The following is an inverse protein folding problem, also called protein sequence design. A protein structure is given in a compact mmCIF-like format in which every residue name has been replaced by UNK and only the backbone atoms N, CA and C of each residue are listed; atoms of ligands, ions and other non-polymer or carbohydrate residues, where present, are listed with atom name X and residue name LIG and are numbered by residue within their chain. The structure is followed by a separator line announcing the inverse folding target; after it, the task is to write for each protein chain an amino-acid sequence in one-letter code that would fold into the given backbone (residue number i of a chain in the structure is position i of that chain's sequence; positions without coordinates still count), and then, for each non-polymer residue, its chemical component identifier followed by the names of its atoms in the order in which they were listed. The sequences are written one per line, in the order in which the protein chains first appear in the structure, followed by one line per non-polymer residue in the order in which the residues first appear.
data_IF_145234119582
#
_entry.id   IF_145234119582
#
_cell.length_a   1.000
_cell.length_b   1.000
_cell.length_c   1.000
_cell.angle_alpha   90.00
_cell.angle_beta   90.00
_cell.angle_gamma   90.00
#
_symmetry.space_group_name_H-M   'P 1'
#
loop_
_entity.id
_entity.type
_entity.pdbx_description
1 polymer ?
#
# COMPACT_ATOMS: atom_id res chain seq x y z
N UNK A 1 51.71 12.95 -17.26
CA UNK A 1 51.12 13.29 -16.40
C UNK A 1 50.22 14.07 -16.96
N UNK A 2 48.91 13.42 -16.41
CA UNK A 2 47.28 13.86 -17.03
C UNK A 2 46.85 13.83 -16.21
N UNK A 3 46.60 14.96 -15.42
CA UNK A 3 45.91 14.74 -14.22
C UNK A 3 43.99 14.64 -14.58
N UNK A 4 43.62 13.80 -14.06
CA UNK A 4 42.40 13.07 -14.44
C UNK A 4 41.32 13.86 -12.68
N UNK A 5 40.76 14.87 -13.00
CA UNK A 5 39.76 15.68 -12.56
C UNK A 5 38.44 15.14 -12.50
N UNK A 6 37.99 13.97 -11.39
CA UNK A 6 37.60 13.37 -11.36
C UNK A 6 36.57 14.35 -10.18
N UNK A 7 35.75 15.18 -10.77
CA UNK A 7 34.22 16.46 -9.99
C UNK A 7 33.36 15.45 -9.75
N UNK A 8 33.56 14.39 -8.74
CA UNK A 8 32.14 13.98 -8.01
C UNK A 8 31.15 15.74 -7.72
N UNK A 9 30.24 15.50 -9.17
CA UNK A 9 28.89 16.36 -9.07
C UNK A 9 28.38 15.60 -7.93
N UNK A 10 27.72 16.09 -7.03
CA UNK A 10 27.21 15.82 -5.71
C UNK A 10 25.94 16.68 -6.41
N UNK A 11 25.20 15.79 -7.48
CA UNK A 11 23.54 16.52 -7.60
C UNK A 11 22.65 16.33 -6.42
N UNK A 12 22.30 17.26 -6.08
CA UNK A 12 21.39 17.59 -5.32
C UNK A 12 20.05 16.65 -5.23
N UNK A 13 19.35 15.78 -4.52
CA UNK A 13 17.90 15.21 -5.11
C UNK A 13 16.92 15.90 -5.77
N UNK A 14 17.39 17.68 -5.05
CA UNK A 14 16.30 18.97 -6.07
C UNK A 14 16.76 19.39 -6.82
N UNK A 15 17.93 18.81 -7.51
CA UNK A 15 18.19 19.73 -9.06
C UNK A 15 18.09 18.26 -9.72
N UNK A 16 18.31 16.89 -9.38
CA UNK A 16 17.17 15.95 -10.32
C UNK A 16 15.91 16.16 -10.44
N UNK A 17 15.34 17.11 -9.23
CA UNK A 17 13.62 17.12 -9.35
C UNK A 17 13.38 18.09 -10.55
N UNK A 18 14.37 19.52 -10.75
CA UNK A 18 14.29 20.35 -11.70
C UNK A 18 14.20 19.80 -12.88
N UNK A 19 14.75 19.01 -13.85
CA UNK A 19 14.86 18.59 -14.99
C UNK A 19 13.41 18.00 -15.46
N UNK A 20 13.18 17.26 -14.35
CA UNK A 20 11.94 16.05 -14.59
C UNK A 20 10.57 17.28 -14.74
N UNK A 21 10.68 18.15 -14.11
CA UNK A 21 9.44 19.36 -14.41
C UNK A 21 10.07 19.90 -15.50
N UNK A 22 10.84 19.83 -15.98
CA UNK A 22 10.71 20.87 -17.16
C UNK A 22 10.09 20.01 -18.65
N UNK A 23 9.92 18.81 -18.26
CA UNK A 23 9.41 17.97 -19.53
C UNK A 23 7.98 18.28 -19.65
N UNK A 24 7.35 18.51 -18.40
CA UNK A 24 5.97 18.88 -18.29
C UNK A 24 5.17 19.70 -18.80
N UNK A 25 6.02 20.60 -18.32
CA UNK A 25 5.88 22.20 -19.26
C UNK A 25 5.78 22.48 -20.53
N UNK A 26 6.38 21.42 -21.05
CA UNK A 26 5.80 21.62 -22.89
C UNK A 26 4.95 21.00 -23.36
N UNK A 27 4.29 20.00 -22.85
CA UNK A 27 3.09 19.45 -23.05
C UNK A 27 1.47 19.93 -23.04
N UNK A 28 1.38 20.88 -21.97
CA UNK A 28 -0.07 21.92 -21.85
C UNK A 28 -0.05 22.80 -22.53
N UNK A 29 0.38 23.77 -23.52
CA UNK A 29 -0.04 24.72 -25.00
C UNK A 29 -0.19 24.11 -26.02
N UNK A 30 -1.24 23.91 -25.90
CA UNK A 30 -2.51 24.01 -27.13
C UNK A 30 -3.34 24.64 -26.95
N UNK A 31 -4.24 25.80 -27.75
CA UNK A 31 -5.29 26.65 -27.44
C UNK A 31 -6.49 26.36 -27.56
N UNK A 32 -7.98 26.25 -26.77
CA UNK A 32 -9.30 26.01 -27.22
C UNK A 32 -9.52 27.21 -27.36
N UNK A 33 -10.23 27.14 -29.04
CA UNK A 33 -10.95 27.63 -29.51
C UNK A 33 -12.23 28.73 -28.64
N UNK A 34 -12.85 29.83 -28.83
CA UNK A 34 -13.67 30.50 -28.40
C UNK A 34 -15.02 30.12 -29.57
N UNK A 35 -15.88 29.76 -29.12
CA UNK A 35 -17.21 29.95 -29.61
C UNK A 35 -18.16 30.92 -29.18
N UNK A 36 -18.47 31.87 -29.18
CA UNK A 36 -19.49 32.91 -28.85
C UNK A 36 -20.56 32.77 -29.94
N UNK A 37 -22.19 32.66 -29.30
CA UNK A 37 -23.06 33.87 -29.54
C UNK A 37 -24.04 33.92 -28.59
N UNK A 38 -24.48 34.71 -28.12
CA UNK A 38 -25.39 36.20 -28.68
C UNK A 38 -27.16 36.01 -28.21
N UNK A 39 -27.22 36.71 -27.08
CA UNK A 39 -28.09 37.89 -26.65
C UNK A 39 -28.94 37.56 -27.60
N UNK A 40 -30.64 37.29 -27.19
CA UNK A 40 -31.77 38.25 -27.62
C UNK A 40 -32.63 38.65 -26.87
N UNK A 41 -33.42 39.81 -26.79
CA UNK A 41 -34.18 40.65 -25.56
C UNK A 41 -35.57 40.21 -26.64
N UNK A 42 -36.88 40.59 -25.70
CA UNK A 42 -37.71 41.41 -26.03
C UNK A 42 -38.97 40.99 -25.04
N UNK A 43 -39.18 41.61 -24.18
CA UNK A 43 -40.27 42.80 -23.94
C UNK A 43 -42.08 42.74 -24.22
N UNK A 44 -42.51 42.88 -22.79
CA UNK A 44 -43.98 43.13 -22.89
C UNK A 44 -45.25 42.46 -23.34
N UNK A 45 -46.13 43.02 -22.67
CA UNK A 45 -46.84 44.12 -22.11
C UNK A 45 -48.19 43.22 -21.03
N UNK A 46 -48.70 44.16 -20.43
CA UNK A 46 -49.59 44.16 -19.50
C UNK A 46 -51.00 43.98 -20.72
N UNK A 47 -51.85 43.23 -20.24
CA UNK A 47 -53.58 43.45 -20.05
C UNK A 47 -54.07 43.00 -18.80
N UNK A 48 -54.81 44.24 -18.15
CA UNK A 48 -56.09 43.84 -17.05
C UNK A 48 -57.11 43.69 -17.43
N UNK A 49 -58.16 42.65 -17.43
CA UNK A 49 -59.10 43.01 -17.96
C UNK A 49 -60.13 42.07 -16.50
N UNK A 50 -60.81 43.02 -15.96
CA UNK A 50 -62.04 42.98 -15.07
C UNK A 50 -63.27 41.89 -16.09
N UNK A 51 -63.53 40.86 -15.38
CA UNK A 51 -64.92 40.78 -15.56
C UNK A 51 -65.58 39.76 -14.04
N UNK A 52 -66.44 39.85 -13.96
CA UNK A 52 -67.70 39.81 -13.31
C UNK A 52 -68.20 38.42 -12.74
N UNK A 53 -68.42 38.73 -12.05
CA UNK A 53 -69.07 37.94 -11.23
C UNK A 53 -70.15 36.77 -11.47
N UNK A 54 -70.50 35.62 -11.92
CA UNK A 54 -71.33 34.69 -12.37
C UNK A 54 -71.66 33.57 -11.73
N UNK A 55 -72.47 33.37 -10.76
CA UNK A 55 -73.10 32.26 -9.89
C UNK A 55 -72.44 30.67 -10.89
N UNK A 56 -72.25 30.19 -10.63
CA UNK A 56 -72.17 28.79 -11.02
C UNK A 56 -72.68 27.98 -9.43
N UNK A 57 -73.88 27.49 -9.97
CA UNK A 57 -74.55 26.43 -9.15
C UNK A 57 -73.73 25.28 -8.93
N UNK A 58 -73.08 24.75 -7.81
CA UNK A 58 -72.26 23.63 -7.36
C UNK A 58 -73.05 22.83 -7.52
N UNK A 59 -72.98 21.62 -8.64
CA UNK A 59 -73.08 20.68 -8.95
C UNK A 59 -72.47 19.22 -8.02
N UNK A 60 -72.96 18.94 -6.77
CA UNK A 60 -72.92 18.12 -6.03
C UNK A 60 -72.18 17.17 -5.96
N UNK A 61 -72.34 16.31 -7.57
CA UNK A 61 -71.65 15.05 -8.02
C UNK A 61 -70.45 15.17 -8.59
N UNK A 62 -70.25 16.93 -8.68
CA UNK A 62 -68.68 17.42 -9.32
C UNK A 62 -67.67 17.10 -7.73
N UNK A 63 -67.98 17.66 -7.05
CA UNK A 63 -67.69 17.78 -5.35
C UNK A 63 -67.18 16.30 -5.05
N UNK A 64 -68.04 15.26 -5.01
CA UNK A 64 -68.33 13.88 -4.27
C UNK A 64 -66.50 13.39 -5.24
N UNK A 65 -66.10 13.18 -6.70
CA UNK A 65 -65.05 13.12 -7.09
C UNK A 65 -63.69 13.80 -7.07
N UNK A 66 -64.16 15.12 -6.83
CA UNK A 66 -62.80 15.83 -6.68
C UNK A 66 -62.38 16.13 -5.40
N UNK A 67 -63.59 15.63 -3.60
CA UNK A 67 -62.91 15.60 -2.73
C UNK A 67 -62.27 13.93 -2.12
N UNK A 68 -62.59 13.26 -3.28
CA UNK A 68 -62.39 11.89 -3.43
C UNK A 68 -60.95 11.51 -3.53
N UNK A 69 -60.41 12.87 -5.26
CA UNK A 69 -59.47 12.54 -5.62
C UNK A 69 -58.38 13.21 -4.79
N UNK A 70 -58.68 14.55 -3.72
CA UNK A 70 -57.54 15.05 -3.20
C UNK A 70 -57.63 13.96 -1.48
N UNK A 71 -58.56 13.15 -1.15
CA UNK A 71 -58.06 12.68 -0.18
C UNK A 71 -57.36 11.30 -0.89
N UNK A 72 -57.23 10.63 -2.11
CA UNK A 72 -56.30 9.69 -2.38
C UNK A 72 -55.18 10.42 -2.73
N UNK A 73 -54.89 11.76 -3.26
CA UNK A 73 -53.83 12.60 -3.17
C UNK A 73 -52.69 12.82 -1.64
N UNK A 74 -53.92 13.22 -0.42
CA UNK A 74 -53.26 13.47 0.50
C UNK A 74 -52.54 12.04 1.31
N UNK A 75 -53.17 11.19 0.51
CA UNK A 75 -52.78 9.56 1.52
C UNK A 75 -51.56 9.39 0.72
N UNK A 76 -51.57 9.51 -0.56
CA UNK A 76 -50.32 8.99 -1.52
C UNK A 76 -49.30 9.99 -0.88
N UNK A 77 -49.37 10.99 -0.50
CA UNK A 77 -48.49 12.15 -0.23
C UNK A 77 -47.20 11.54 1.19
N UNK A 78 -48.80 11.34 1.96
CA UNK A 78 -48.74 10.89 3.20
C UNK A 78 -47.44 9.97 3.42
N UNK A 79 -47.96 8.42 2.14
CA UNK A 79 -46.85 7.46 2.27
C UNK A 79 -45.94 7.40 1.64
N UNK A 80 -45.77 8.68 0.89
CA UNK A 80 -44.24 9.09 0.35
C UNK A 80 -43.50 9.61 1.53
N UNK A 81 -43.99 10.01 2.55
CA UNK A 81 -43.66 10.91 3.61
C UNK A 81 -42.86 9.81 4.34
N UNK A 82 -43.92 9.07 4.49
CA UNK A 82 -43.50 7.69 5.57
C UNK A 82 -42.80 7.29 4.96
N UNK A 83 -42.59 6.28 3.73
CA UNK A 83 -41.35 5.76 3.16
C UNK A 83 -40.01 6.37 3.12
N UNK A 84 -40.35 7.74 3.10
CA UNK A 84 -38.68 8.43 2.78
C UNK A 84 -38.66 8.58 4.37
N UNK A 85 -38.94 9.02 5.51
CA UNK A 85 -38.87 8.65 6.92
C UNK A 85 -38.54 7.01 7.23
N UNK A 86 -39.12 6.25 6.94
CA UNK A 86 -38.68 4.96 7.39
C UNK A 86 -37.11 4.40 6.31
N UNK A 87 -37.33 4.74 5.05
CA UNK A 87 -36.09 4.21 4.42
C UNK A 87 -34.45 5.55 5.07
N UNK A 88 -34.88 6.58 5.34
CA UNK A 88 -33.77 7.50 5.94
C UNK A 88 -33.75 6.69 7.67
N UNK A 89 -34.43 6.55 8.57
CA UNK A 89 -34.35 5.41 9.37
C UNK A 89 -33.69 4.07 9.23
N UNK A 90 -33.75 3.32 8.63
CA UNK A 90 -33.50 2.55 7.90
C UNK A 90 -31.36 2.55 7.39
N UNK A 91 -31.48 3.73 6.75
CA UNK A 91 -30.06 3.76 6.48
C UNK A 91 -29.43 4.42 7.25
N UNK A 92 -29.67 5.19 8.37
CA UNK A 92 -28.98 5.26 9.49
C UNK A 92 -28.75 4.62 10.25
N UNK A 93 -29.74 3.32 10.56
CA UNK A 93 -29.49 2.49 11.48
C UNK A 93 -28.46 1.19 10.64
N UNK A 94 -28.56 0.88 9.24
CA UNK A 94 -27.83 0.01 8.18
C UNK A 94 -27.14 1.00 6.93
N UNK A 95 -26.38 1.57 7.09
CA UNK A 95 -25.96 2.66 5.84
C UNK A 95 -25.70 1.12 4.49
N UNK A 96 -26.32 1.50 3.99
CA UNK A 96 -25.67 0.29 2.36
C UNK A 96 -24.58 1.42 1.97
N UNK A 97 -23.72 1.44 2.38
CA UNK A 97 -22.82 1.47 1.16
C UNK A 97 -22.36 1.16 -0.21
N UNK A 98 -22.82 1.62 -0.87
CA UNK A 98 -22.53 1.30 -2.88
C UNK A 98 -21.41 1.97 -3.09
N UNK A 99 -20.65 1.57 -3.30
CA UNK A 99 -19.07 1.67 -3.63
C UNK A 99 -19.33 1.63 -5.65
N UNK A 100 -19.71 2.64 -5.93
CA UNK A 100 -19.90 2.86 -7.45
C UNK A 100 -18.75 3.42 -8.16
N UNK A 101 -17.53 3.37 -7.49
CA UNK A 101 -16.10 3.67 -8.29
C UNK A 101 -15.89 2.49 -9.50
N UNK A 102 -15.13 2.82 -10.74
CA UNK A 102 -14.70 1.75 -11.55
C UNK A 102 -14.27 0.60 -10.85
N UNK A 103 -13.49 1.20 -10.03
CA UNK A 103 -12.61 -0.01 -9.56
C UNK A 103 -12.72 -0.38 -8.19
N UNK A 104 -14.07 0.01 -7.69
CA UNK A 104 -14.39 -0.60 -5.96
C UNK A 104 -13.23 -0.27 -5.32
N UNK A 105 -12.68 0.73 -5.50
CA UNK A 105 -11.73 1.63 -4.34
C UNK A 105 -11.94 1.53 -2.90
N UNK A 106 -13.19 1.74 -2.61
CA UNK A 106 -14.11 1.60 -0.86
C UNK A 106 -14.51 0.32 -0.83
N UNK A 107 -14.43 -0.93 -1.45
CA UNK A 107 -14.38 -2.28 -0.89
C UNK A 107 -13.34 -2.86 -1.07
N UNK A 108 -13.63 -4.13 -0.07
CA UNK A 108 -12.82 -5.39 0.44
C UNK A 108 -13.06 -6.23 -0.35
N UNK A 109 -11.74 -7.13 -1.36
CA UNK A 109 -11.76 -8.09 -1.94
C UNK A 109 -12.64 -9.41 -1.48
N UNK A 110 -12.82 -10.37 -1.74
CA UNK A 110 -13.85 -11.54 -1.23
C UNK A 110 -12.29 -12.58 -0.26
N UNK A 111 -11.16 -12.61 -1.22
CA UNK A 111 -10.50 -12.78 -0.17
C UNK A 111 -9.99 -12.39 1.28
N UNK A 112 -9.60 -11.00 0.89
CA UNK A 112 -9.17 -10.35 2.17
C UNK A 112 -10.97 -10.34 2.86
N UNK A 113 -11.92 -10.32 2.86
CA UNK A 113 -13.42 -10.89 3.56
C UNK A 113 -13.14 -11.35 4.73
N UNK A 114 -12.60 -12.78 3.53
CA UNK A 114 -12.58 -14.06 4.05
C UNK A 114 -11.25 -14.43 4.99
N UNK A 115 -10.52 -13.46 5.33
CA UNK A 115 -8.86 -13.74 6.11
C UNK A 115 -9.41 -13.09 7.36
N UNK A 116 -9.89 -11.54 7.16
CA UNK A 116 -10.16 -10.86 8.19
C UNK A 116 -11.67 -10.77 9.10
N UNK A 117 -12.46 -12.17 8.41
CA UNK A 117 -14.03 -12.77 9.44
C UNK A 117 -12.54 -13.96 10.13
N UNK A 118 -11.58 -13.99 9.68
CA UNK A 118 -10.91 -14.88 10.41
C UNK A 118 -10.23 -14.76 11.58
N UNK A 119 -9.30 -13.65 12.03
CA UNK A 119 -9.26 -13.08 12.51
C UNK A 119 -9.68 -13.24 13.96
N UNK A 120 -8.89 -14.10 15.10
CA UNK A 120 -9.43 -13.99 16.17
C UNK A 120 -8.84 -13.63 17.33
N UNK A 121 -7.69 -12.83 17.38
CA UNK A 121 -6.90 -12.37 18.33
C UNK A 121 -7.48 -10.70 18.13
N UNK A 122 -7.15 -9.69 19.29
CA UNK A 122 -7.78 -8.03 19.22
C UNK A 122 -6.01 -7.68 18.35
N UNK A 123 -6.81 -6.83 17.28
CA UNK A 123 -5.58 -6.15 16.77
C UNK A 123 -6.17 -4.45 17.02
N UNK A 124 -5.08 -3.55 17.11
CA UNK A 124 -5.26 -2.27 18.02
C UNK A 124 -4.63 -1.91 16.69
N UNK A 125 -5.15 -0.99 16.02
CA UNK A 125 -4.33 0.17 14.59
C UNK A 125 -4.32 1.30 15.29
N UNK A 126 -2.62 1.87 15.60
CA UNK A 126 -2.81 3.35 15.57
C UNK A 126 -2.24 4.06 14.93
N UNK A 127 -3.06 5.05 14.12
CA UNK A 127 -2.86 5.75 13.11
C UNK A 127 -2.01 7.44 13.56
N UNK A 128 -1.02 7.54 13.71
CA UNK A 128 -0.18 8.81 14.36
C UNK A 128 0.03 10.08 13.08
N UNK A 129 -1.31 10.95 13.92
CA UNK A 129 -1.71 12.07 13.15
C UNK A 129 -3.55 11.89 13.76
N UNK A 130 -3.97 13.49 14.04
CA UNK A 130 -5.01 14.09 13.78
C UNK A 130 -5.81 13.03 12.88
N UNK A 131 -6.87 12.90 13.17
CA UNK A 131 -8.17 11.82 12.17
C UNK A 131 -8.33 12.85 11.06
N UNK A 132 -8.68 14.32 11.45
CA UNK A 132 -8.81 15.42 10.26
C UNK A 132 -7.64 16.08 8.95
N UNK A 133 -6.52 16.18 10.14
CA UNK A 133 -5.76 16.13 9.21
C UNK A 133 -4.91 15.12 8.71
N UNK A 134 -4.84 13.72 9.06
CA UNK A 134 -4.83 12.64 8.43
C UNK A 134 -5.54 11.90 7.09
N UNK A 135 -7.13 12.69 6.88
CA UNK A 135 -7.69 12.17 6.25
C UNK A 135 -8.21 13.05 5.22
N UNK A 136 -8.13 14.37 5.74
CA UNK A 136 -7.87 15.42 4.64
C UNK A 136 -6.93 15.54 4.13
N UNK A 137 -5.58 14.55 4.19
CA UNK A 137 -4.29 14.86 3.27
C UNK A 137 -3.95 14.68 1.98
N UNK A 138 -4.53 13.60 1.64
CA UNK A 138 -4.82 13.12 0.16
C UNK A 138 -6.13 11.90 0.19
N UNK A 139 -6.89 12.12 -0.96
CA UNK A 139 -7.71 11.22 -1.46
C UNK A 139 -7.42 9.71 -1.29
N UNK A 140 -6.06 9.06 -1.13
CA UNK A 140 -5.59 8.25 -0.82
C UNK A 140 -5.47 7.72 0.61
N UNK A 141 -5.15 8.97 1.44
CA UNK A 141 -5.16 8.54 2.90
C UNK A 141 -6.97 8.22 3.23
N UNK A 142 -7.69 9.57 2.77
CA UNK A 142 -9.06 8.92 3.53
C UNK A 142 -9.61 7.69 2.36
N UNK A 143 -9.36 6.79 1.61
CA UNK A 143 -9.29 5.91 1.38
C UNK A 143 -8.86 4.66 1.95
N UNK A 144 -8.13 4.58 2.69
CA UNK A 144 -7.30 4.15 3.76
C UNK A 144 -8.20 4.13 4.85
N UNK A 145 -8.51 5.09 5.36
CA UNK A 145 -9.36 5.47 7.03
C UNK A 145 -10.72 4.49 6.42
N UNK A 146 -11.37 4.81 5.21
CA UNK A 146 -12.78 3.74 4.73
C UNK A 146 -12.39 2.53 4.92
N UNK A 147 -12.09 2.36 4.13
CA UNK A 147 -10.97 0.57 3.70
C UNK A 147 -10.93 0.29 5.75
N UNK A 148 -10.10 0.90 6.58
CA UNK A 148 -9.83 0.19 7.55
C UNK A 148 -11.14 0.11 8.50
N UNK A 149 -12.18 1.42 8.48
CA UNK A 149 -13.56 1.17 9.14
C UNK A 149 -14.72 -0.23 8.47
N UNK A 150 -14.32 -0.26 7.22
CA UNK A 150 -14.59 -2.02 6.67
C UNK A 150 -13.96 -3.04 7.36
N UNK A 151 -12.85 -3.23 7.67
CA UNK A 151 -12.20 -4.30 8.64
C UNK A 151 -12.85 -3.98 10.06
N UNK A 152 -12.94 -3.03 10.63
CA UNK A 152 -13.52 -2.92 11.99
C UNK A 152 -15.33 -3.43 11.89
N UNK A 153 -16.05 -3.05 10.77
CA UNK A 153 -17.12 -3.66 10.60
C UNK A 153 -17.22 -4.77 10.59
N UNK A 154 -16.27 -6.10 9.65
CA UNK A 154 -16.17 -7.11 8.98
C UNK A 154 -16.03 -7.75 10.52
N UNK A 155 -15.02 -7.59 11.71
CA UNK A 155 -14.41 -7.99 12.76
C UNK A 155 -14.35 -7.25 13.73
N UNK A 156 -14.88 -7.22 14.70
CA UNK A 156 -14.67 -6.66 15.74
C UNK A 156 -13.58 -6.48 16.64
N UNK A 157 -13.06 -7.55 16.05
CA UNK A 157 -11.26 -7.62 16.93
C UNK A 157 -10.24 -6.66 16.57
N UNK A 158 -10.58 -5.97 15.31
CA UNK A 158 -10.00 -5.29 14.91
C UNK A 158 -10.52 -3.77 14.98
N UNK A 159 -9.79 -2.88 15.82
CA UNK A 159 -9.80 -1.63 16.49
C UNK A 159 -9.24 -0.54 15.58
N UNK A 160 -9.30 0.49 15.86
CA UNK A 160 -8.44 1.62 15.53
C UNK A 160 -8.65 2.61 16.42
N UNK A 161 -7.64 3.75 15.99
CA UNK A 161 -7.40 4.80 17.09
C UNK A 161 -6.43 6.31 16.36
N UNK A 162 -6.47 6.98 16.59
CA UNK A 162 -5.79 8.46 15.81
C UNK A 162 -5.31 8.83 17.03
N UNK A 163 -3.81 9.17 17.03
CA UNK A 163 -2.65 9.64 18.08
C UNK A 163 -1.99 10.92 17.42
N UNK A 164 -2.16 12.02 17.92
CA UNK A 164 -1.19 13.15 17.40
C UNK A 164 0.08 13.42 18.17
N UNK A 165 1.00 12.74 17.10
CA UNK A 165 2.27 12.94 18.04
C UNK A 165 2.89 13.87 18.83
N UNK A 166 2.24 15.11 18.46
CA UNK A 166 3.13 16.48 19.03
C UNK A 166 2.15 16.56 20.62
N UNK A 167 0.91 15.70 20.86
CA UNK A 167 0.10 15.82 21.89
C UNK A 167 -0.33 14.62 23.01
N UNK A 168 0.88 13.51 22.00
CA UNK A 168 0.96 12.17 23.08
C UNK A 168 2.24 11.48 22.72
N UNK A 169 3.87 12.83 22.99
CA UNK A 169 5.03 12.00 22.77
C UNK A 169 5.26 10.47 23.33
N UNK A 170 4.61 10.36 24.62
CA UNK A 170 4.88 9.16 25.27
C UNK A 170 4.29 7.85 24.83
N UNK A 171 2.94 7.50 23.91
CA UNK A 171 2.67 6.58 22.96
C UNK A 171 3.93 6.43 22.26
N UNK A 172 4.44 7.86 21.24
CA UNK A 172 5.34 7.21 19.92
C UNK A 172 7.04 6.06 21.13
N UNK A 173 6.90 6.73 22.27
CA UNK A 173 8.31 5.70 23.09
C UNK A 173 7.84 4.42 23.11
N UNK A 174 6.63 3.83 23.19
CA UNK A 174 6.12 2.59 23.76
C UNK A 174 6.84 1.88 22.10
N UNK A 175 6.91 2.23 21.21
CA UNK A 175 7.19 1.86 20.21
C UNK A 175 8.79 1.47 19.70
N UNK A 176 9.57 0.52 19.54
CA UNK A 176 11.05 0.53 19.22
C UNK A 176 11.03 1.21 17.68
N UNK A 177 10.54 1.07 16.93
CA UNK A 177 10.55 1.38 15.57
C UNK A 177 10.46 3.53 15.82
N UNK A 178 11.00 3.90 14.47
CA UNK A 178 11.13 5.60 14.65
C UNK A 178 10.08 5.61 13.90
N UNK A 179 9.14 7.06 14.20
CA UNK A 179 7.46 6.96 14.66
C UNK A 179 7.35 8.29 13.94
N UNK A 180 6.88 8.27 12.64
CA UNK A 180 6.55 9.49 11.69
C UNK A 180 5.29 10.17 11.82
N UNK A 181 5.40 11.35 11.87
CA UNK A 181 3.45 11.37 10.93
C UNK A 181 3.39 10.72 9.76
N UNK A 182 1.81 10.51 10.09
CA UNK A 182 0.80 9.80 9.34
C UNK A 182 1.35 8.02 8.81
N UNK A 183 2.19 7.65 9.64
CA UNK A 183 2.43 6.33 10.17
C UNK A 183 0.98 5.18 10.91
N UNK A 184 1.10 4.48 10.14
CA UNK A 184 0.60 3.08 10.98
C UNK A 184 0.68 2.36 12.18
N UNK A 185 0.30 1.35 13.10
CA UNK A 185 1.10 0.55 13.76
C UNK A 185 -0.20 -0.17 13.81
N UNK A 186 0.06 -1.64 13.51
CA UNK A 186 -0.92 -2.79 13.57
C UNK A 186 -0.18 -3.61 15.11
N UNK A 187 -0.80 -3.41 15.87
CA UNK A 187 -0.07 -4.09 16.95
C UNK A 187 -1.48 -5.46 17.53
N UNK A 188 -0.88 -6.49 18.11
CA UNK A 188 -1.33 -7.58 18.73
C UNK A 188 -0.68 -7.68 20.13
N UNK A 189 -1.37 -7.95 21.28
CA UNK A 189 -0.99 -8.36 22.45
C UNK A 189 -1.40 -9.48 22.74
N UNK A 190 -0.51 -10.81 22.89
CA UNK A 190 -0.94 -11.96 23.05
C UNK A 190 -0.17 -12.53 24.24
N UNK A 191 -0.83 -13.75 24.76
CA UNK A 191 0.05 -13.97 26.40
C UNK A 191 0.61 -15.36 25.87
N UNK A 192 1.53 -15.85 25.74
CA UNK A 192 1.94 -17.04 25.81
C UNK A 192 3.04 -17.26 26.71
N UNK A 193 2.87 -18.83 27.52
CA UNK A 193 3.43 -18.67 28.96
C UNK A 193 3.49 -18.31 29.89
N UNK A 194 2.38 -17.03 29.98
CA UNK A 194 2.35 -15.96 30.79
C UNK A 194 3.07 -14.76 30.41
N UNK A 195 3.76 -14.77 29.76
CA UNK A 195 4.61 -13.43 29.07
C UNK A 195 3.45 -12.89 27.91
N UNK A 196 3.35 -11.48 28.42
CA UNK A 196 2.98 -10.49 27.45
C UNK A 196 3.64 -10.49 26.22
N UNK A 197 3.59 -10.87 24.66
CA UNK A 197 4.39 -10.69 23.32
C UNK A 197 3.62 -9.44 23.10
N UNK A 198 4.34 -8.47 22.44
CA UNK A 198 3.47 -7.32 21.48
C UNK A 198 4.29 -8.03 20.15
N UNK A 199 3.12 -7.80 19.10
CA UNK A 199 3.81 -7.67 17.72
C UNK A 199 3.08 -6.93 17.09
N UNK A 200 3.88 -6.27 16.15
CA UNK A 200 3.68 -4.42 16.03
C UNK A 200 4.16 -4.58 14.64
N UNK A 201 3.63 -3.96 13.91
CA UNK A 201 3.89 -3.78 11.79
C UNK A 201 3.55 -2.39 11.77
N UNK A 202 4.77 -1.56 11.95
CA UNK A 202 4.63 -0.36 10.81
C UNK A 202 4.20 0.20 9.07
N UNK A 203 3.55 0.39 9.14
CA UNK A 203 3.00 1.29 6.93
C UNK A 203 3.31 2.39 7.56
N UNK A 204 4.25 2.86 6.61
CA UNK A 204 4.19 4.26 6.66
C UNK A 204 2.85 4.77 5.17
N UNK A 205 3.13 6.19 4.45
CA UNK A 205 2.23 6.19 3.81
C UNK A 205 2.71 5.82 2.41
N UNK A 206 3.72 5.51 2.46
CA UNK A 206 4.23 5.15 1.28
C UNK A 206 4.08 3.59 0.48
N UNK A 207 3.84 2.57 1.91
CA UNK A 207 3.47 1.68 1.52
C UNK A 207 1.81 1.08 0.93
N UNK A 208 0.99 1.97 1.08
CA UNK A 208 -0.01 2.70 0.92
C UNK A 208 -0.70 3.24 -0.60
N UNK A 209 0.91 2.70 -1.14
CA UNK A 209 0.75 3.71 -2.47
C UNK A 209 1.19 2.58 -3.59
N UNK A 210 1.13 2.61 -5.09
CA UNK A 210 1.40 2.08 -5.98
C UNK A 210 1.79 3.00 -6.73
N UNK A 211 3.19 2.88 -7.22
CA UNK A 211 3.75 3.63 -8.35
C UNK A 211 3.58 3.29 -9.77
N UNK A 212 3.84 4.28 -10.90
CA UNK A 212 4.03 3.90 -11.90
C UNK A 212 5.41 3.43 -12.66
N UNK A 213 5.24 1.85 -13.38
CA UNK A 213 6.43 1.41 -13.79
C UNK A 213 7.54 2.52 -14.50
N UNK A 214 7.01 3.42 -14.95
CA UNK A 214 8.16 4.73 -15.80
C UNK A 214 8.64 5.31 -14.69
N UNK A 215 8.09 5.49 -13.26
CA UNK A 215 8.37 6.26 -12.18
C UNK A 215 9.65 5.85 -11.74
N UNK A 216 9.40 3.88 -11.45
CA UNK A 216 9.84 2.66 -10.65
C UNK A 216 11.23 2.92 -11.33
N UNK A 217 11.16 2.66 -13.19
CA UNK A 217 12.21 2.92 -13.91
C UNK A 217 13.42 4.19 -13.76
N UNK A 218 12.76 4.90 -14.13
CA UNK A 218 13.53 6.18 -13.52
C UNK A 218 14.30 6.79 -12.14
N UNK A 219 13.76 6.25 -11.10
CA UNK A 219 14.63 5.97 -10.01
C UNK A 219 15.23 4.71 -9.75
N UNK A 220 15.30 3.84 -10.43
CA UNK A 220 16.39 2.99 -10.45
C UNK A 220 17.40 3.25 -11.35
N UNK A 221 17.31 3.81 -12.25
CA UNK A 221 18.40 4.69 -13.37
C UNK A 221 18.96 5.67 -12.95
N UNK A 222 18.64 6.19 -11.86
CA UNK A 222 18.86 7.30 -11.19
C UNK A 222 19.91 6.82 -9.87
N UNK A 223 19.94 5.66 -9.53
CA UNK A 223 20.14 4.70 -8.30
C UNK A 223 19.79 5.12 -7.17
N UNK A 224 18.34 5.91 -7.06
CA UNK A 224 17.43 5.69 -6.27
C UNK A 224 16.51 4.74 -6.00
N UNK A 225 15.81 4.54 -4.66
CA UNK A 225 14.21 4.18 -4.52
C UNK A 225 13.68 5.09 -4.02
N UNK A 226 12.01 4.40 -3.66
CA UNK A 226 11.38 5.56 -3.26
C UNK A 226 11.06 5.56 -1.66
N UNK A 227 12.04 4.66 -1.38
CA UNK A 227 12.48 4.68 0.15
C UNK A 227 13.49 5.88 0.42
N UNK A 228 14.37 5.26 0.11
CA UNK A 228 15.45 6.32 -0.57
C UNK A 228 15.04 7.67 -0.43
N UNK A 229 14.42 8.14 -1.55
CA UNK A 229 13.87 9.68 -1.40
C UNK A 229 13.21 9.90 -0.66
N UNK A 230 11.91 9.18 0.19
CA UNK A 230 11.56 9.09 1.32
C UNK A 230 12.35 9.66 2.60
N UNK A 231 13.30 8.86 2.66
CA UNK A 231 14.89 9.14 4.13
C UNK A 231 15.19 10.21 3.83
N UNK A 232 15.24 10.35 2.68
CA UNK A 232 16.28 11.67 2.21
C UNK A 232 14.80 13.12 2.84
N UNK A 233 13.76 12.65 2.21
CA UNK A 233 13.09 13.72 2.75
C UNK A 233 12.63 14.27 4.06
N UNK A 234 13.15 13.55 5.13
CA UNK A 234 13.36 13.27 6.25
C UNK A 234 12.06 12.49 6.86
N UNK A 235 11.17 12.04 5.76
CA UNK A 235 9.87 11.48 6.26
C UNK A 235 8.77 12.84 5.67
N UNK A 236 9.06 13.76 5.33
CA UNK A 236 8.43 15.19 4.37
C UNK A 236 7.68 14.61 2.95
N UNK A 237 6.41 13.87 3.30
CA UNK A 237 5.81 13.55 1.59
C UNK A 237 5.10 14.34 1.37
N UNK A 238 5.22 16.05 1.23
CA UNK A 238 5.02 16.89 0.36
C UNK A 238 5.53 16.56 -1.20
N UNK A 239 6.81 15.91 -1.49
CA UNK A 239 7.13 15.47 -2.21
C UNK A 239 6.10 14.72 -3.32
N UNK A 240 4.99 14.09 -2.85
CA UNK A 240 4.21 13.14 -3.35
C UNK A 240 3.36 14.21 -3.95
N UNK A 241 3.17 15.60 -3.35
CA UNK A 241 2.20 16.42 -4.40
C UNK A 241 2.83 16.78 -5.51
N UNK A 242 4.07 16.87 -5.57
CA UNK A 242 4.77 16.75 -7.05
C UNK A 242 4.75 15.74 -7.75
N UNK A 243 4.37 14.49 -7.33
CA UNK A 243 4.92 13.53 -7.64
C UNK A 243 3.25 12.27 -7.96
N UNK A 244 2.40 13.04 -7.79
CA UNK A 244 1.37 12.61 -7.58
C UNK A 244 0.73 11.78 -9.21
N UNK A 245 0.94 12.40 -9.99
CA UNK A 245 1.14 11.86 -11.15
C UNK A 245 1.70 10.63 -11.59
N UNK A 246 2.85 10.23 -10.68
CA UNK A 246 3.27 8.87 -10.80
C UNK A 246 2.44 7.94 -9.39
N UNK A 247 1.54 8.07 -9.01
CA UNK A 247 0.91 7.07 -8.03
C UNK A 247 -0.27 6.53 -8.93
N UNK A 248 0.28 5.34 -9.06
CA UNK A 248 -0.70 4.90 -10.01
C UNK A 248 -2.25 4.26 -9.42
N UNK A 249 -2.30 3.20 -8.19
CA UNK A 249 -3.30 2.88 -7.20
C UNK A 249 -2.98 3.07 -5.95
N UNK A 250 -3.85 2.90 -4.72
CA UNK A 250 -3.95 2.77 -3.67
C UNK A 250 -3.93 1.28 -3.23
N UNK A 251 -2.46 1.04 -2.74
CA UNK A 251 -2.02 -0.59 -2.17
C UNK A 251 -2.66 -0.84 -1.06
N UNK A 252 -3.89 0.02 -0.52
CA UNK A 252 -4.34 0.02 1.40
C UNK A 252 -4.83 -1.48 1.56
N UNK A 253 -5.31 -1.76 1.03
CA UNK A 253 -5.94 -3.47 1.15
C UNK A 253 -4.24 -4.10 1.62
N UNK A 254 -4.09 -4.38 0.22
CA UNK A 254 -2.89 -5.21 0.48
C UNK A 254 -1.97 -4.75 1.46
N UNK A 255 -1.60 -3.68 1.71
CA UNK A 255 -0.69 -3.80 3.09
C UNK A 255 -1.35 -3.90 4.14
N UNK A 256 -2.35 -3.64 4.46
CA UNK A 256 -3.12 -3.61 5.78
C UNK A 256 -3.54 -5.37 5.65
N UNK A 257 -3.54 -5.87 5.24
CA UNK A 257 -4.03 -7.38 4.83
C UNK A 257 -2.68 -7.92 5.25
N UNK A 258 -1.84 -7.60 4.95
CA UNK A 258 -0.42 -8.07 4.86
C UNK A 258 0.09 -7.77 6.33
N UNK A 259 -0.37 -6.64 6.83
CA UNK A 259 0.10 -6.08 8.50
C UNK A 259 -0.38 -6.92 9.35
N UNK A 260 -1.89 -6.96 8.87
CA UNK A 260 -2.91 -8.08 9.95
C UNK A 260 -2.24 -9.33 9.89
N UNK A 261 -1.61 -10.18 8.90
CA UNK A 261 -1.08 -11.34 8.59
C UNK A 261 0.25 -11.47 9.75
N UNK A 262 1.07 -10.54 9.52
CA UNK A 262 2.55 -10.57 10.02
C UNK A 262 1.82 -10.69 11.88
N UNK A 263 0.95 -9.59 12.36
CA UNK A 263 0.84 -9.71 13.63
C UNK A 263 -0.07 -10.69 14.75
N UNK A 264 -0.77 -11.21 13.50
CA UNK A 264 -1.74 -12.58 14.36
C UNK A 264 -1.07 -13.48 13.52
N UNK A 265 -0.73 -13.88 12.88
CA UNK A 265 0.05 -15.15 12.89
C UNK A 265 0.67 -15.83 14.54
N UNK A 266 0.30 -17.14 14.43
CA UNK A 266 0.75 -17.36 15.55
C UNK A 266 2.34 -18.24 15.30
N UNK A 267 2.62 -18.19 15.07
CA UNK A 267 4.02 -19.44 14.47
C UNK A 267 4.69 -18.07 13.25
N UNK A 268 5.39 -16.97 13.06
CA UNK A 268 6.33 -16.06 12.60
C UNK A 268 7.16 -16.51 11.85
N UNK A 269 7.21 -16.21 10.49
CA UNK A 269 8.55 -17.21 9.76
C UNK A 269 9.54 -15.82 9.68
N UNK A 270 10.62 -16.58 10.41
CA UNK A 270 11.97 -15.08 10.35
C UNK A 270 12.84 -15.38 8.73
N UNK A 271 13.17 -14.75 8.45
CA UNK A 271 14.20 -14.62 6.80
C UNK A 271 14.89 -13.99 7.14
N UNK A 272 16.08 -14.21 7.35
CA UNK A 272 17.92 -13.18 7.88
C UNK A 272 18.56 -13.14 6.30
N UNK A 273 18.51 -12.52 5.59
CA UNK A 273 19.02 -12.12 4.27
C UNK A 273 20.61 -11.56 4.66
N UNK A 274 21.63 -12.15 3.96
CA UNK A 274 23.20 -12.30 4.79
C UNK A 274 23.52 -11.15 3.89
N UNK A 275 24.57 -10.15 4.39
CA UNK A 275 25.22 -8.82 3.57
C UNK A 275 26.85 -9.03 3.73
N UNK A 276 27.65 -8.17 3.28
CA UNK A 276 28.59 -8.44 3.55
C UNK A 276 29.86 -8.55 3.13
N UNK A 277 29.18 -9.52 1.44
CA UNK A 277 30.59 -10.54 0.89
C UNK A 277 29.73 -9.88 -0.63
N UNK A 278 29.92 -8.34 -0.43
CA UNK A 278 29.34 -7.57 -2.07
C UNK A 278 28.61 -8.16 -2.77
N UNK A 279 27.43 -8.16 -1.99
CA UNK A 279 26.36 -9.64 -3.16
C UNK A 279 26.06 -8.85 -4.61
N UNK A 280 25.61 -9.47 -5.36
CA UNK A 280 25.43 -8.75 -7.07
C UNK A 280 23.98 -8.20 -6.92
N UNK A 281 23.14 -9.55 -6.02
CA UNK A 281 21.85 -9.70 -6.39
C UNK A 281 21.02 -8.48 -5.45
N UNK A 282 20.28 -7.37 -5.74
CA UNK A 282 19.56 -6.53 -5.06
C UNK A 282 18.02 -7.06 -4.96
N UNK A 283 18.09 -7.58 -3.28
CA UNK A 283 16.69 -8.35 -3.26
C UNK A 283 15.81 -7.67 -2.29
N UNK A 284 15.59 -6.10 -2.86
CA UNK A 284 14.70 -5.26 -2.43
C UNK A 284 13.31 -5.89 -2.65
N UNK A 285 13.44 -6.38 -4.04
CA UNK A 285 11.77 -6.37 -4.44
C UNK A 285 11.43 -7.92 -3.64
N UNK A 286 12.44 -9.05 -3.82
CA UNK A 286 12.16 -10.29 -3.13
C UNK A 286 11.65 -9.80 -1.33
N UNK A 287 12.48 -9.03 -0.73
CA UNK A 287 12.07 -8.88 0.78
C UNK A 287 10.82 -8.09 0.62
N UNK A 288 10.51 -7.31 -0.20
CA UNK A 288 9.23 -6.63 -0.07
C UNK A 288 8.20 -7.29 -0.19
N UNK A 289 8.16 -8.53 -0.71
CA UNK A 289 7.46 -9.40 -1.36
C UNK A 289 7.33 -10.66 -0.67
N UNK A 290 8.65 -11.08 0.28
CA UNK A 290 8.19 -11.62 1.49
C UNK A 290 7.76 -10.97 2.48
N UNK A 291 7.80 -9.96 2.61
CA UNK A 291 7.26 -9.44 4.03
C UNK A 291 5.50 -8.43 3.63
N UNK A 292 5.29 -8.39 2.01
CA UNK A 292 3.65 -8.81 1.85
C UNK A 292 3.24 -9.84 2.26
N UNK A 293 3.56 -10.91 2.09
CA UNK A 293 3.12 -12.07 2.55
C UNK A 293 3.11 -12.51 3.80
N UNK A 294 3.48 -12.01 5.15
CA UNK A 294 3.68 -11.90 6.28
C UNK A 294 4.70 -12.47 7.19
N UNK A 295 6.30 -12.75 5.91
CA UNK A 295 7.31 -13.03 6.45
C UNK A 295 8.09 -11.92 7.35
N UNK A 296 8.42 -12.10 8.36
CA UNK A 296 8.98 -11.42 9.08
C UNK A 296 11.14 -11.34 8.32
N UNK A 297 11.09 -10.40 8.14
CA UNK A 297 12.34 -9.90 6.96
C UNK A 297 13.40 -9.26 7.75
N UNK A 298 14.72 -9.76 7.61
CA UNK A 298 15.88 -8.46 8.41
C UNK A 298 16.81 -8.78 7.32
N UNK A 299 18.24 -7.83 7.65
CA UNK A 299 19.23 -7.96 7.22
C UNK A 299 20.76 -8.19 7.96
N UNK A 300 21.50 -8.90 7.72
CA UNK A 300 22.75 -8.72 8.93
C UNK A 300 23.94 -9.04 7.95
N UNK A 301 24.84 -8.31 8.40
CA UNK A 301 26.19 -8.26 7.77
C UNK A 301 27.23 -8.86 8.54
N UNK A 302 27.18 -10.49 7.73
CA UNK A 302 27.66 -12.03 8.76
C UNK A 302 28.99 -11.76 8.33
N UNK A 303 29.87 -10.42 8.50
CA UNK A 303 31.15 -9.88 8.37
C UNK A 303 31.05 -9.70 9.85
N UNK A 304 30.62 -9.03 10.09
CA UNK A 304 29.96 -8.16 11.82
C UNK A 304 29.16 -8.53 13.01
N UNK A 305 27.76 -9.77 12.64
CA UNK A 305 26.95 -9.87 13.10
C UNK A 305 26.73 -11.21 13.02
N UNK A 306 26.03 -11.98 14.32
CA UNK A 306 25.72 -13.32 14.08
C UNK A 306 24.32 -13.48 13.84
N UNK A 307 23.93 -14.67 12.95
CA UNK A 307 22.09 -15.33 12.50
C UNK A 307 22.00 -14.95 13.77
N UNK A 308 20.73 -13.91 14.02
CA UNK A 308 19.63 -14.53 15.24
C UNK A 308 19.24 -15.77 15.21
N UNK A 309 19.21 -16.11 16.71
CA UNK A 309 18.46 -17.59 17.16
C UNK A 309 17.41 -17.53 17.33
N UNK A 310 15.70 -16.78 16.39
CA UNK A 310 14.89 -16.93 15.53
C UNK A 310 14.68 -17.09 14.69
N UNK A 311 16.10 -16.70 13.60
CA UNK A 311 15.66 -16.80 12.10
C UNK A 311 15.34 -18.71 11.95
N UNK A 312 14.77 -18.56 11.20
CA UNK A 312 14.09 -19.43 10.15
C UNK A 312 14.79 -20.37 8.89
N UNK A 313 14.83 -19.13 8.09
CA UNK A 313 15.40 -19.45 7.07
C UNK A 313 16.71 -18.19 6.91
N UNK A 314 17.58 -18.87 6.28
CA UNK A 314 18.68 -17.68 5.71
C UNK A 314 18.51 -17.75 4.25
N UNK A 315 19.13 -16.51 4.04
CA UNK A 315 18.99 -16.04 2.28
C UNK A 315 20.14 -15.23 1.97
N UNK A 316 21.18 -16.37 1.30
CA UNK A 316 22.60 -15.81 0.33
C UNK A 316 22.16 -15.53 -0.85
N UNK A 317 22.48 -14.25 -0.82
CA UNK A 317 22.03 -13.33 -2.16
C UNK A 317 23.58 -13.52 -2.96
N UNK A 318 24.16 -14.66 -3.71
CA UNK A 318 25.34 -13.99 -4.85
C UNK A 318 26.39 -13.41 -4.39
N UNK A 319 27.42 -13.84 -3.43
CA UNK A 319 28.11 -13.03 -3.01
C UNK A 319 29.45 -13.11 -4.03
N UNK A 320 29.82 -11.89 -4.17
CA UNK A 320 30.53 -11.56 -5.09
C UNK A 320 32.52 -11.51 -3.98
N UNK A 321 32.54 -11.53 -3.23
CA UNK A 321 33.73 -12.21 -2.43
C UNK A 321 32.99 -13.34 -1.73
N UNK A 322 34.38 -14.14 -1.39
CA UNK A 322 34.09 -15.63 -1.01
C UNK A 322 33.84 -15.65 0.72
N UNK A 323 33.15 -16.52 1.15
CA UNK A 323 32.95 -16.14 2.57
C UNK A 323 34.00 -17.11 3.27
N UNK A 324 34.23 -16.56 3.85
CA UNK A 324 35.82 -16.96 4.95
C UNK A 324 35.29 -17.97 6.34
N UNK A 325 35.92 -19.07 6.91
CA UNK A 325 36.25 -19.71 7.46
C UNK A 325 34.70 -19.63 8.33
N UNK A 326 34.86 -18.49 9.58
CA UNK A 326 34.20 -17.85 10.31
C UNK A 326 32.77 -17.68 10.09
N UNK A 327 32.37 -17.21 8.97
CA UNK A 327 30.90 -16.69 8.12
C UNK A 327 30.19 -18.35 7.84
N UNK A 328 31.02 -19.11 7.18
CA UNK A 328 30.71 -20.43 6.88
C UNK A 328 30.27 -21.33 8.18
N UNK A 329 31.25 -21.63 9.22
CA UNK A 329 30.65 -21.53 10.31
C UNK A 329 29.15 -21.02 11.02
N UNK A 330 29.23 -19.71 11.18
CA UNK A 330 27.92 -19.27 11.67
C UNK A 330 26.47 -19.89 10.50
N UNK A 331 26.78 -20.27 9.24
CA UNK A 331 25.69 -20.55 8.79
C UNK A 331 25.63 -21.90 9.00
N UNK A 332 26.78 -22.67 8.99
CA UNK A 332 26.77 -23.96 9.24
C UNK A 332 25.88 -24.58 10.80
N UNK A 333 26.75 -23.50 11.83
CA UNK A 333 25.81 -23.98 13.00
C UNK A 333 24.47 -23.31 13.15
N UNK A 334 23.76 -22.79 12.33
CA UNK A 334 22.51 -21.88 12.27
C UNK A 334 21.65 -23.32 11.34
N UNK A 335 21.90 -24.49 10.52
CA UNK A 335 21.69 -25.12 9.93
C UNK A 335 21.59 -26.04 10.58
N UNK A 336 22.36 -26.49 11.41
CA UNK A 336 22.78 -27.50 12.87
C UNK A 336 21.49 -27.48 13.66
N UNK A 337 21.52 -26.26 14.70
CA UNK A 337 20.47 -25.99 15.06
C UNK A 337 20.71 -26.84 16.51
N UNK A 338 21.97 -26.82 17.02
CA UNK A 338 22.55 -27.48 18.08
C UNK A 338 22.42 -29.14 17.87
N UNK A 339 21.97 -29.14 16.68
CA UNK A 339 21.61 -30.82 16.54
C UNK A 339 20.11 -30.99 16.19
N UNK A 340 19.66 -30.75 16.25
CA UNK A 340 17.99 -30.16 15.76
C UNK A 340 17.33 -30.37 14.59
N UNK A 341 18.17 -29.73 13.69
CA UNK A 341 18.44 -29.13 12.20
C UNK A 341 16.86 -28.53 11.89
N UNK A 342 16.36 -28.42 11.28
CA UNK A 342 14.90 -27.70 10.49
C UNK A 342 15.27 -26.26 10.27
N UNK A 343 16.53 -25.98 9.98
CA UNK A 343 16.41 -24.37 9.66
C UNK A 343 16.44 -24.69 8.28
N UNK A 344 16.50 -23.82 7.26
CA UNK A 344 16.22 -23.63 5.87
C UNK A 344 17.45 -22.90 5.49
N UNK A 345 18.14 -22.89 3.81
CA UNK A 345 18.86 -22.23 3.46
C UNK A 345 18.61 -21.73 1.83
N UNK A 346 18.38 -20.97 1.73
CA UNK A 346 18.10 -20.16 0.22
C UNK A 346 19.19 -19.77 -0.24
N UNK A 347 20.12 -20.33 -1.07
CA UNK A 347 21.21 -19.71 -2.13
C UNK A 347 20.76 -18.82 -3.41
N UNK A 348 20.94 -17.86 -3.47
CA UNK A 348 20.39 -17.90 -4.85
C UNK A 348 21.76 -17.10 -5.59
N UNK A 349 22.32 -18.24 -6.72
CA UNK A 349 23.62 -17.58 -7.57
C UNK A 349 22.98 -17.07 -8.63
N UNK A 350 24.18 -15.90 -8.66
CA UNK A 350 24.51 -15.12 -10.04
C UNK A 350 25.53 -15.54 -11.30
N UNK A 351 25.18 -15.52 -12.40
CA UNK A 351 26.37 -15.39 -13.55
C UNK A 351 27.29 -14.53 -13.35
N UNK A 352 27.51 -13.25 -12.64
CA UNK A 352 28.38 -12.58 -12.06
C UNK A 352 28.95 -13.06 -11.10
N UNK A 353 28.78 -13.88 -10.46
CA UNK A 353 29.34 -14.41 -9.38
C UNK A 353 31.06 -14.72 -9.18
N UNK A 354 31.92 -14.01 -8.88
CA UNK A 354 32.97 -14.48 -8.78
C UNK A 354 33.25 -16.21 -8.25
N UNK A 355 34.54 -16.52 -8.34
CA UNK A 355 34.90 -17.62 -7.51
C UNK A 355 34.87 -17.73 -5.82
N UNK A 356 33.88 -19.07 -5.61
CA UNK A 356 33.40 -18.79 -4.19
C UNK A 356 33.90 -20.29 -3.81
N UNK A 357 35.13 -19.89 -3.40
CA UNK A 357 35.55 -22.09 -3.26
C UNK A 357 35.17 -22.54 -1.97
N UNK A 358 35.16 -21.80 -0.80
CA UNK A 358 34.84 -21.69 0.62
C UNK A 358 33.27 -22.26 0.88
N UNK A 359 32.42 -21.40 -0.12
CA UNK A 359 30.95 -21.46 -0.16
C UNK A 359 30.76 -22.25 -1.05
N UNK A 360 31.52 -23.03 -1.86
CA UNK A 360 30.97 -24.18 -3.01
C UNK A 360 31.32 -25.46 -2.49
N UNK A 361 32.49 -25.25 -1.37
CA UNK A 361 33.12 -26.23 -0.78
C UNK A 361 31.53 -27.01 -0.26
N UNK A 362 31.31 -25.66 0.88
CA UNK A 362 29.73 -25.99 2.09
C UNK A 362 29.05 -26.46 1.59
N UNK A 363 28.63 -26.17 0.12
CA UNK A 363 27.36 -26.27 -0.88
C UNK A 363 27.34 -27.71 -1.46
N UNK A 364 28.48 -28.13 -1.62
CA UNK A 364 28.76 -29.29 -2.22
C UNK A 364 28.36 -30.62 -0.44
N UNK A 365 28.64 -30.03 0.25
CA UNK A 365 28.55 -30.59 1.98
C UNK A 365 27.00 -31.29 1.59
N UNK A 366 25.95 -30.55 1.20
CA UNK A 366 25.09 -30.79 1.15
C UNK A 366 24.15 -31.16 -0.39
N UNK A 367 25.17 -31.47 -1.15
CA UNK A 367 25.24 -32.29 -2.75
C UNK A 367 24.76 -30.73 -3.87
N UNK A 368 25.20 -29.74 -3.28
CA UNK A 368 24.78 -28.83 -4.29
C UNK A 368 26.08 -28.24 -4.98
N UNK A 369 25.72 -27.78 -5.98
CA UNK A 369 27.11 -27.51 -7.28
C UNK A 369 26.72 -26.17 -7.88
N UNK A 370 27.31 -25.22 -8.21
CA UNK A 370 26.85 -24.45 -8.95
C UNK A 370 27.35 -24.37 -9.99
N UNK A 371 26.95 -24.30 -11.39
CA UNK A 371 27.65 -24.84 -12.59
C UNK A 371 28.21 -23.15 -12.78
N UNK A 372 29.16 -22.87 -13.73
CA UNK A 372 29.41 -21.44 -14.19
C UNK A 372 28.83 -21.88 -15.85
N UNK A 373 28.39 -20.58 -15.94
CA UNK A 373 27.88 -20.34 -17.42
C UNK A 373 26.39 -19.48 -17.17
N UNK A 374 25.97 -19.51 -18.41
CA UNK A 374 24.47 -18.55 -18.28
C UNK A 374 23.88 -19.68 -18.67
N UNK A 375 22.64 -19.76 -18.44
CA UNK A 375 21.52 -21.26 -19.22
C UNK A 375 21.09 -20.06 -19.83
N UNK A 376 20.78 -20.28 -21.60
CA UNK A 376 19.97 -19.98 -22.28
C UNK A 376 18.92 -20.77 -23.16
N UNK A 377 17.56 -20.02 -23.14
CA UNK A 377 16.32 -20.27 -23.86
C UNK A 377 16.81 -20.90 -25.32
N UNK A 378 16.65 -21.48 -26.15
CA UNK A 378 16.83 -21.36 -27.41
C UNK A 378 15.54 -20.92 -28.18
N UNK A 379 14.22 -21.46 -27.90
CA UNK A 379 12.85 -21.14 -28.14
C UNK A 379 12.62 -19.73 -28.05
N UNK A 380 12.57 -18.83 -29.07
CA UNK A 380 12.22 -17.46 -29.32
C UNK A 380 10.73 -16.85 -29.09
N UNK A 381 9.97 -17.75 -28.75
CA UNK A 381 8.34 -17.90 -27.71
C UNK A 381 8.89 -17.91 -26.29
N UNK A 382 9.88 -18.09 -25.91
CA UNK A 382 10.09 -18.06 -24.64
C UNK A 382 10.81 -17.17 -23.38
N UNK A 383 11.75 -16.19 -24.22
CA UNK A 383 12.56 -15.23 -23.81
C UNK A 383 11.78 -14.02 -24.31
N UNK A 384 12.22 -13.00 -23.42
CA UNK A 384 12.50 -11.47 -23.60
C UNK A 384 13.51 -10.99 -23.93
N UNK A 385 13.36 -10.17 -24.90
CA UNK A 385 14.80 -9.78 -25.53
C UNK A 385 16.02 -10.39 -25.48
N UNK A 386 16.23 -11.18 -24.71
CA UNK A 386 17.47 -11.96 -25.12
C UNK A 386 17.43 -13.69 -24.04
N UNK A 387 17.63 -14.56 -24.76
CA UNK A 387 17.89 -15.61 -24.58
C UNK A 387 18.44 -16.01 -23.38
N UNK A 388 18.77 -15.36 -22.32
CA UNK A 388 19.37 -15.50 -20.98
C UNK A 388 18.26 -14.92 -20.29
N UNK A 389 16.80 -14.12 -20.65
CA UNK A 389 15.99 -13.74 -20.14
C UNK A 389 14.45 -14.31 -20.51
N UNK A 390 14.41 -15.61 -19.34
CA UNK A 390 12.81 -16.37 -19.54
C UNK A 390 11.95 -15.40 -19.36
N UNK A 391 10.59 -15.92 -20.32
CA UNK A 391 9.26 -15.71 -19.48
C UNK A 391 8.76 -16.91 -18.87
N UNK A 392 8.66 -16.70 -17.62
CA UNK A 392 7.59 -17.31 -16.66
C UNK A 392 6.37 -18.01 -17.62
N UNK A 393 5.74 -19.11 -17.37
CA UNK A 393 4.89 -19.83 -18.56
C UNK A 393 3.67 -20.20 -17.10
N UNK A 394 3.03 -20.21 -16.89
CA UNK A 394 1.91 -20.41 -15.98
C UNK A 394 1.34 -21.62 -16.35
#
# INVERSE_FOLDING_TARGET
MEENNNEKISVSGADLLKDVVADEKAAKTAPKDTEKDKKDKDKKKDKKEKKTKDGKKFNAKKLKHGTMATVFTCVFVALLVLVNVVTTMLFDRYPITIDLTTNKIYSVSNDTEDYVKKVNVDVQVTIFADENTYTNYSSYNKQAVELLKNYCKLNHHITYRFVDIDSHPEIVKEYTDTISQFDMIFETKTKVDGKEISRTRKLGMLDLLTFTDEFEQKLSQSGYSIDTLAQQAGGDLSFLSYYGSYVESSNAEQAFTSALMTVTDPNPVYVTVLTGRSELTQLTYFQTLLTANGYNVNTVDITSEDIPADTDVVVIPAPKTDYLEEDIKKVSDFLNNDGNLGKQLLYIASYGQEDTPNLDEFLSEYGLSVGKGVICESDSGKYYNSPCVTVASD
#
